data_IF_624409177992
#
_entry.id   IF_624409177992
#
_cell.length_a   1.000
_cell.length_b   1.000
_cell.length_c   1.000
_cell.angle_alpha   90.00
_cell.angle_beta   90.00
_cell.angle_gamma   90.00
#
_symmetry.space_group_name_H-M   'P 1'
#
loop_
_entity.id
_entity.type
_entity.pdbx_description
1 polymer ?
#
# COMPACT_ATOMS: atom_id res chain seq x y z
N UNK A 1 -16.87 -16.42 18.59
CA UNK A 1 -15.22 -16.57 18.86
C UNK A 1 -14.39 -16.27 17.45
N UNK A 2 -15.08 -16.61 16.56
CA UNK A 2 -14.10 -15.77 15.19
C UNK A 2 -13.22 -14.64 15.04
N UNK A 3 -14.51 -13.67 15.93
CA UNK A 3 -13.75 -12.31 15.83
C UNK A 3 -13.08 -12.03 16.59
N UNK A 4 -12.32 -13.09 18.15
CA UNK A 4 -10.99 -13.05 18.53
C UNK A 4 -10.44 -13.80 18.09
N UNK A 5 -10.39 -14.76 17.42
CA UNK A 5 -9.19 -15.35 16.38
C UNK A 5 -8.75 -14.38 14.75
N UNK A 6 -9.81 -13.50 14.42
CA UNK A 6 -9.33 -12.61 12.99
C UNK A 6 -8.81 -11.38 14.01
N UNK A 7 -9.36 -10.77 15.09
CA UNK A 7 -8.93 -9.76 15.52
C UNK A 7 -7.68 -10.04 16.56
N UNK A 8 -7.59 -11.13 17.16
CA UNK A 8 -6.01 -11.24 17.24
C UNK A 8 -4.93 -11.32 16.27
N UNK A 9 -5.21 -12.07 15.73
CA UNK A 9 -4.30 -12.17 14.66
C UNK A 9 -3.60 -11.19 13.64
N UNK A 10 -4.79 -10.67 13.20
CA UNK A 10 -4.79 -9.00 12.16
C UNK A 10 -3.89 -7.88 12.94
N UNK A 11 -4.39 -7.83 14.62
CA UNK A 11 -3.77 -6.67 14.87
C UNK A 11 -2.44 -6.81 15.65
N UNK A 12 -2.03 -7.81 15.86
CA UNK A 12 -0.49 -8.42 15.87
C UNK A 12 0.23 -7.68 14.42
N UNK A 13 0.08 -7.99 13.37
CA UNK A 13 0.55 -7.79 12.14
C UNK A 13 0.26 -6.37 12.00
N UNK A 14 -0.72 -5.60 12.47
CA UNK A 14 -0.51 -3.79 12.70
C UNK A 14 0.24 -3.38 13.53
N UNK A 15 0.62 -3.69 14.20
CA UNK A 15 1.22 -3.68 14.94
C UNK A 15 2.82 -3.14 14.39
N UNK A 16 3.08 -4.39 13.99
CA UNK A 16 4.24 -4.95 12.92
C UNK A 16 4.46 -3.35 11.67
N UNK A 17 2.85 -3.75 11.30
CA UNK A 17 3.02 -2.95 9.93
C UNK A 17 3.01 -1.78 10.00
N UNK A 18 2.41 -0.74 10.89
CA UNK A 18 2.92 0.53 11.25
C UNK A 18 4.16 0.80 11.59
N UNK A 19 5.30 -0.24 12.78
CA UNK A 19 6.36 0.52 12.62
C UNK A 19 7.01 0.19 11.49
N UNK A 20 7.13 -0.66 10.24
CA UNK A 20 7.61 -0.76 9.41
C UNK A 20 7.48 0.64 8.46
N UNK A 21 6.06 1.02 8.21
CA UNK A 21 5.57 2.19 7.42
C UNK A 21 6.54 3.41 7.97
N UNK A 22 6.80 3.50 9.30
CA UNK A 22 7.11 4.86 10.10
C UNK A 22 8.57 4.72 9.92
N UNK A 23 9.30 3.20 9.46
CA UNK A 23 10.48 3.42 9.41
C UNK A 23 11.17 2.93 7.62
N UNK A 24 10.45 2.71 6.89
CA UNK A 24 10.43 3.08 5.37
C UNK A 24 10.81 4.42 4.86
N UNK A 25 11.54 4.38 3.91
CA UNK A 25 12.01 5.75 2.84
C UNK A 25 10.86 6.03 2.05
N UNK A 26 10.31 4.80 1.13
CA UNK A 26 8.88 4.20 0.51
C UNK A 26 8.29 3.22 0.85
N UNK A 27 7.20 3.44 0.48
CA UNK A 27 6.44 1.54 0.05
C UNK A 27 5.72 1.53 -0.82
N UNK A 28 5.37 0.03 -0.80
CA UNK A 28 4.82 -0.05 -1.98
C UNK A 28 3.36 -0.88 -1.79
N UNK A 29 2.39 -0.57 -1.93
CA UNK A 29 0.94 -0.98 -1.32
C UNK A 29 0.04 -1.53 -2.61
N UNK A 30 0.43 -2.76 -2.24
CA UNK A 30 -0.38 -3.82 -3.64
C UNK A 30 -2.17 -4.00 -3.28
N UNK A 31 -2.88 -3.68 -3.62
CA UNK A 31 -4.13 -4.29 -3.97
C UNK A 31 -4.46 -5.49 -4.59
N UNK A 32 -4.74 -6.53 -4.37
CA UNK A 32 -5.17 -7.71 -4.61
C UNK A 32 -6.45 -7.62 -5.50
N UNK A 33 -6.59 -9.34 -6.38
CA UNK A 33 -7.63 -9.09 -6.83
C UNK A 33 -9.30 -9.56 -6.07
N UNK A 34 -8.89 -10.29 -5.02
CA UNK A 34 -9.57 -10.49 -4.20
C UNK A 34 -9.95 -10.17 -2.74
N UNK A 35 -10.95 -10.14 -2.28
CA UNK A 35 -11.78 -9.17 -1.43
C UNK A 35 -12.13 -7.57 -1.32
N UNK A 36 -12.41 -7.24 -0.35
CA UNK A 36 -12.27 -5.52 0.14
C UNK A 36 -10.83 -5.30 0.47
N UNK A 37 -10.07 -4.58 0.07
CA UNK A 37 -8.40 -4.82 0.28
C UNK A 37 -8.19 -3.22 1.05
N UNK A 38 -9.42 -3.34 1.75
CA UNK A 38 -9.23 -1.93 3.24
C UNK A 38 -8.08 -1.51 3.72
N UNK A 39 -7.63 -2.99 4.19
CA UNK A 39 -6.10 -2.28 5.18
C UNK A 39 -5.26 -2.21 4.31
N UNK A 40 -5.53 -2.60 3.19
CA UNK A 40 -4.54 -1.68 2.02
C UNK A 40 -4.61 -0.55 1.43
N UNK A 41 -5.66 0.21 1.48
CA UNK A 41 -5.98 1.47 1.70
C UNK A 41 -6.04 2.47 2.66
N UNK A 42 -5.46 1.76 3.92
CA UNK A 42 -5.60 1.94 5.29
C UNK A 42 -4.42 2.30 5.51
N UNK A 43 -3.66 1.89 4.71
CA UNK A 43 -2.10 1.47 5.03
C UNK A 43 -1.39 2.99 3.87
N UNK A 44 -1.83 3.19 2.91
CA UNK A 44 -1.87 3.99 1.86
C UNK A 44 -2.63 5.62 2.72
N UNK A 45 -3.57 5.69 3.01
CA UNK A 45 -3.55 6.57 3.44
C UNK A 45 -2.83 6.75 5.35
N UNK A 46 -2.74 6.20 5.96
CA UNK A 46 -1.26 6.26 6.89
C UNK A 46 0.09 6.59 6.37
N UNK A 47 0.58 6.00 5.00
CA UNK A 47 1.67 6.94 4.61
C UNK A 47 1.20 7.62 3.75
N UNK A 48 0.47 8.41 3.64
CA UNK A 48 0.15 10.05 2.89
C UNK A 48 -0.33 10.75 3.86
N UNK A 49 -0.44 10.26 5.80
CA UNK A 49 -0.56 11.21 6.45
C UNK A 49 0.71 11.67 7.27
N UNK A 50 1.63 10.15 7.13
CA UNK A 50 3.09 10.53 7.59
C UNK A 50 4.15 11.19 6.66
N UNK A 51 3.87 11.74 5.86
CA UNK A 51 4.51 11.93 4.09
C UNK A 51 5.39 10.95 4.12
N UNK A 52 5.20 9.92 4.18
CA UNK A 52 5.64 8.62 3.10
C UNK A 52 5.89 8.69 1.86
N UNK A 53 6.22 8.82 1.14
CA UNK A 53 5.86 8.40 -0.31
C UNK A 53 5.75 6.94 -0.32
N UNK A 54 4.85 6.54 -1.25
CA UNK A 54 3.66 5.20 -1.86
C UNK A 54 3.54 4.88 -3.12
N UNK A 55 3.82 3.90 -3.21
CA UNK A 55 3.13 3.44 -4.87
C UNK A 55 2.18 2.94 -4.86
N UNK A 56 1.13 2.87 -5.38
CA UNK A 56 0.34 2.09 -5.47
C UNK A 56 0.45 0.83 -6.58
N UNK A 57 0.10 -0.29 -6.40
CA UNK A 57 0.12 -1.86 -7.52
C UNK A 57 -1.21 -2.01 -7.31
N UNK A 58 -2.10 -1.89 -8.32
CA UNK A 58 -3.53 -2.25 -8.72
C UNK A 58 -3.61 -2.92 -10.26
N UNK A 59 -4.73 -3.66 -10.19
CA UNK A 59 -5.60 -3.89 -11.92
C UNK A 59 -5.73 -2.34 -12.40
N UNK A 60 -5.97 -2.39 -13.84
CA UNK A 60 -6.65 -1.01 -14.19
C UNK A 60 -8.13 -0.94 -13.64
N UNK A 61 -8.73 -1.90 -13.69
CA UNK A 61 -9.83 -1.76 -12.66
C UNK A 61 -10.16 -1.31 -11.50
N UNK A 62 -9.01 -1.02 -11.42
CA UNK A 62 -9.12 -0.49 -9.57
C UNK A 62 -8.62 0.66 -9.77
N UNK A 63 -8.43 1.72 -11.02
CA UNK A 63 -8.32 2.99 -11.07
C UNK A 63 -8.93 3.82 -10.70
N UNK A 64 -10.54 3.55 -11.44
CA UNK A 64 -11.34 4.60 -10.77
C UNK A 64 -11.60 4.78 -9.27
N UNK A 65 -11.99 3.09 -8.56
CA UNK A 65 -11.98 2.67 -7.47
C UNK A 65 -11.10 3.45 -6.37
N UNK A 66 -9.66 3.64 -6.71
CA UNK A 66 -8.79 4.13 -5.49
C UNK A 66 -8.11 5.43 -6.55
N UNK A 67 -8.88 6.30 -6.92
CA UNK A 67 -8.63 7.46 -7.40
C UNK A 67 -8.29 8.58 -6.29
N UNK A 68 -8.56 8.33 -5.11
CA UNK A 68 -8.64 9.19 -3.82
C UNK A 68 -6.85 8.81 -3.36
N UNK A 69 -6.69 7.44 -3.58
CA UNK A 69 -5.95 6.59 -2.92
C UNK A 69 -4.56 7.67 -3.56
N UNK A 70 -4.94 7.23 -5.18
CA UNK A 70 -3.82 7.59 -6.22
C UNK A 70 -3.16 8.73 -6.37
N UNK A 71 -4.89 9.76 -5.81
CA UNK A 71 -4.11 11.02 -5.61
C UNK A 71 -2.97 11.61 -4.09
N UNK A 72 -2.84 10.75 -3.50
CA UNK A 72 -1.52 10.90 -2.47
C UNK A 72 -0.46 10.23 -2.99
N UNK A 73 -0.69 9.50 -3.80
CA UNK A 73 0.51 8.61 -3.92
C UNK A 73 1.81 9.17 -4.98
N UNK A 74 2.91 8.81 -5.25
CA UNK A 74 3.73 9.56 -6.36
C UNK A 74 3.88 8.30 -7.21
N UNK A 75 2.93 7.65 -7.42
CA UNK A 75 2.77 6.74 -8.83
C UNK A 75 1.81 5.45 -8.45
N UNK A 76 1.44 5.07 -9.62
CA UNK A 76 0.65 4.00 -9.47
C UNK A 76 0.65 3.44 -10.58
N UNK A 77 1.26 1.15 -9.95
CA UNK A 77 1.48 0.86 -11.36
C UNK A 77 0.44 -0.48 -11.89
N UNK A 78 0.00 -1.57 -12.28
CA UNK A 78 -0.49 -2.22 -13.22
C UNK A 78 0.41 -3.38 -13.39
N UNK A 79 1.77 -3.48 -13.10
CA UNK A 79 2.48 -4.63 -13.13
C UNK A 79 4.43 -4.43 -12.20
N UNK A 80 4.21 -5.41 -11.69
CA UNK A 80 5.76 -5.74 -10.56
C UNK A 80 7.15 -4.88 -11.06
N UNK A 81 7.01 -5.07 -12.78
CA UNK A 81 8.16 -4.65 -13.76
C UNK A 81 7.93 -3.08 -13.76
N UNK A 82 6.86 -2.14 -13.97
CA UNK A 82 6.52 -1.31 -13.73
C UNK A 82 7.02 -0.67 -12.44
N UNK A 83 6.61 -0.99 -11.27
CA UNK A 83 7.33 -0.94 -9.68
C UNK A 83 8.77 -0.75 -9.50
N UNK A 84 9.37 -2.10 -10.66
CA UNK A 84 10.85 -2.16 -10.55
C UNK A 84 11.60 -1.27 -11.32
N UNK A 85 11.36 -0.74 -12.00
CA UNK A 85 11.19 0.39 -13.08
C UNK A 85 11.55 1.55 -12.64
N UNK A 86 10.43 2.09 -11.86
CA UNK A 86 10.41 3.20 -11.08
C UNK A 86 11.31 3.08 -9.86
N UNK A 87 11.50 2.18 -9.00
CA UNK A 87 12.33 1.84 -8.16
C UNK A 87 13.88 2.07 -9.00
N UNK A 88 14.47 1.69 -9.81
CA UNK A 88 15.73 1.93 -10.56
C UNK A 88 15.93 2.90 -11.22
N UNK A 89 14.77 3.76 -11.64
CA UNK A 89 14.63 5.49 -11.92
C UNK A 89 14.99 6.19 -10.92
N UNK A 90 14.56 6.11 -9.81
CA UNK A 90 14.74 6.25 -8.34
C UNK A 90 16.15 6.09 -7.24
N UNK A 91 16.61 5.04 -8.11
CA UNK A 91 17.53 4.41 -6.98
C UNK A 91 19.11 4.78 -8.02
N UNK A 92 18.96 5.16 -9.03
CA UNK A 92 20.29 5.35 -9.89
C UNK A 92 20.45 6.67 -9.96
N UNK A 93 21.47 7.59 -8.79
CA UNK A 93 22.21 8.63 -9.26
C UNK A 93 23.34 8.39 -10.35
#
# INVERSE_FOLDING_TARGET
EQFWRDNKSAKVNAIRTKTLIERCDLAIIRFGDKYKQWNAAFDAGYCAALNKPYITLHSEDLIHPLKEVDASAQAWATSVEQVITTLKYISND
#
